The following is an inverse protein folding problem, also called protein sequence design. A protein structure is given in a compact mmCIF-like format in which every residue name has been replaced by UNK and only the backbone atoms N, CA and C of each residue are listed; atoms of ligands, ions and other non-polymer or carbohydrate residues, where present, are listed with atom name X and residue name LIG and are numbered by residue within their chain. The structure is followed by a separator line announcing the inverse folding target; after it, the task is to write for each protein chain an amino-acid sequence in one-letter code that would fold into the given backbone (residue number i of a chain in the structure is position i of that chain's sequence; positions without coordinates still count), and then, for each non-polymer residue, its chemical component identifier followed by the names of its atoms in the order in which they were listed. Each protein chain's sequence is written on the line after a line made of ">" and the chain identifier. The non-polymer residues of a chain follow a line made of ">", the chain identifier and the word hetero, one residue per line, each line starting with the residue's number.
data_IF_686507014608
#
_entry.id   IF_686507014608
#
_cell.length_a   1.000
_cell.length_b   1.000
_cell.length_c   1.000
_cell.angle_alpha   90.00
_cell.angle_beta   90.00
_cell.angle_gamma   90.00
#
_symmetry.space_group_name_H-M   'P 1'
#
loop_
_entity.id
_entity.type
_entity.pdbx_description
1 polymer ?
#
# COMPACT_ATOMS: atom_id res chain seq x y z
N UNK A 1 -14.88 5.93 5.27
CA UNK A 1 -15.22 6.37 4.18
C UNK A 1 -14.99 5.60 2.97
N UNK A 2 -13.97 5.07 2.77
CA UNK A 2 -13.73 3.52 1.53
C UNK A 2 -14.21 2.30 1.85
N UNK A 3 -14.32 2.35 3.08
CA UNK A 3 -14.72 0.65 3.11
C UNK A 3 -16.18 0.58 3.05
N UNK A 4 -17.04 1.16 3.58
CA UNK A 4 -18.32 1.37 3.92
C UNK A 4 -18.91 2.70 3.05
N UNK A 5 -20.43 1.69 2.45
CA UNK A 5 -21.01 2.41 1.76
C UNK A 5 -22.44 3.34 2.79
N UNK A 6 -22.36 2.71 3.72
CA UNK A 6 -22.93 3.53 4.93
C UNK A 6 -22.49 3.71 6.42
N UNK A 7 -22.46 4.81 6.57
CA UNK A 7 -21.79 5.32 7.73
C UNK A 7 -23.08 5.40 9.25
N UNK A 8 -22.62 4.85 9.97
CA UNK A 8 -23.24 5.29 11.41
C UNK A 8 -22.52 6.50 12.03
N UNK A 9 -22.81 7.44 11.75
CA UNK A 9 -22.16 8.54 12.65
C UNK A 9 -22.82 8.73 13.60
N UNK A 10 -21.98 8.93 14.45
CA UNK A 10 -22.38 9.58 16.08
C UNK A 10 -22.51 11.28 15.98
N UNK A 11 -22.94 11.87 17.06
CA UNK A 11 -23.31 13.42 17.21
C UNK A 11 -21.95 14.12 17.30
N UNK A 12 -20.74 13.36 17.90
CA UNK A 12 -19.35 13.83 17.91
C UNK A 12 -18.89 14.14 16.37
N UNK A 13 -19.16 13.80 15.31
CA UNK A 13 -18.83 14.14 13.87
C UNK A 13 -19.27 15.28 13.55
N UNK A 14 -20.47 16.37 14.18
CA UNK A 14 -20.65 17.15 13.81
C UNK A 14 -19.89 18.69 14.35
N UNK A 15 -18.89 18.29 15.40
CA UNK A 15 -17.96 19.22 16.11
C UNK A 15 -16.68 19.63 15.10
N UNK A 16 -16.59 20.84 15.38
CA UNK A 16 -15.81 21.13 14.67
C UNK A 16 -14.73 21.30 15.01
N UNK A 17 -13.65 21.45 13.68
CA UNK A 17 -12.26 21.64 13.61
C UNK A 17 -11.71 22.56 12.18
N UNK A 18 -10.40 22.26 12.79
CA UNK A 18 -9.28 23.88 12.16
C UNK A 18 -8.21 22.79 11.46
N UNK A 19 -8.20 21.83 10.86
CA UNK A 19 -7.09 20.28 10.46
C UNK A 19 -6.18 21.69 9.60
N UNK A 20 -5.03 21.24 9.88
CA UNK A 20 -3.79 21.94 9.13
C UNK A 20 -3.19 20.98 7.71
N UNK A 21 -2.74 21.70 7.07
CA UNK A 21 -2.36 20.80 5.98
C UNK A 21 -0.75 20.05 6.81
N UNK A 22 0.31 19.09 6.78
CA UNK A 22 1.45 18.78 7.77
C UNK A 22 2.54 19.96 6.44
N UNK A 23 2.32 20.10 5.67
CA UNK A 23 2.98 21.32 4.55
C UNK A 23 3.39 22.36 5.88
N UNK A 24 1.92 23.11 5.75
CA UNK A 24 2.39 24.37 6.20
C UNK A 24 2.44 24.16 8.21
N UNK A 25 1.96 23.39 8.71
CA UNK A 25 2.43 22.86 9.80
C UNK A 25 4.21 22.98 9.98
N UNK A 26 4.73 22.29 9.12
CA UNK A 26 6.39 22.24 9.42
C UNK A 26 6.72 23.90 8.75
N UNK A 27 6.22 24.61 7.96
CA UNK A 27 6.58 25.94 7.61
C UNK A 27 6.29 26.69 8.81
N UNK A 28 5.23 26.65 9.75
CA UNK A 28 4.82 27.60 10.86
C UNK A 28 6.41 26.77 11.99
N UNK A 29 6.43 25.55 11.80
CA UNK A 29 7.80 24.80 13.01
C UNK A 29 8.65 25.59 12.52
N UNK A 30 9.01 25.65 11.14
CA UNK A 30 10.63 26.47 10.41
C UNK A 30 10.35 27.72 10.82
N UNK A 31 9.32 28.85 10.44
CA UNK A 31 9.65 30.10 11.16
C UNK A 31 9.45 30.46 12.33
N UNK A 32 8.80 29.63 13.00
CA UNK A 32 9.11 29.56 14.51
C UNK A 32 10.09 29.40 15.11
N UNK A 33 11.66 29.12 14.13
CA UNK A 33 13.08 29.02 14.59
C UNK A 33 13.52 30.80 14.70
N UNK A 34 13.07 31.75 13.59
CA UNK A 34 13.37 32.44 13.30
C UNK A 34 12.48 33.56 14.32
N UNK A 35 11.73 33.81 15.24
CA UNK A 35 10.85 34.60 15.66
C UNK A 35 11.97 35.04 17.13
N UNK A 36 12.06 36.13 16.96
CA UNK A 36 13.28 36.73 18.18
C UNK A 36 12.39 37.36 18.93
N UNK A 37 11.63 36.46 20.14
CA UNK A 37 11.27 37.10 21.00
C UNK A 37 11.83 36.34 22.56
N UNK A 38 11.85 37.47 23.48
CA UNK A 38 12.19 37.17 25.01
C UNK A 38 11.09 36.48 25.60
N UNK A 39 10.67 35.02 25.52
CA UNK A 39 9.89 34.61 26.33
C UNK A 39 9.40 33.34 25.91
N UNK A 40 8.61 32.80 26.99
CA UNK A 40 7.98 31.91 26.56
C UNK A 40 6.27 32.13 25.94
N UNK A 41 6.15 32.10 24.48
CA UNK A 41 4.62 32.58 23.89
C UNK A 41 4.01 31.30 23.09
N UNK A 42 2.70 31.26 23.35
CA UNK A 42 1.75 29.87 22.60
C UNK A 42 0.99 30.57 21.26
N UNK A 43 1.38 29.84 20.18
CA UNK A 43 0.81 30.34 19.28
C UNK A 43 -0.45 29.46 18.69
N UNK A 44 -1.84 29.83 18.78
CA UNK A 44 -2.57 29.19 18.05
C UNK A 44 -2.53 28.67 16.07
N UNK A 45 -2.73 27.49 16.49
CA UNK A 45 -2.48 27.39 14.14
C UNK A 45 -3.42 26.45 13.69
N UNK A 46 -3.71 26.75 12.53
CA UNK A 46 -4.81 25.56 11.84
C UNK A 46 -4.76 25.94 10.45
N UNK A 47 -5.57 24.95 10.00
CA UNK A 47 -5.72 25.46 8.48
C UNK A 47 -6.71 26.46 7.98
N UNK A 48 -7.16 27.11 6.81
CA UNK A 48 -8.09 28.11 6.57
C UNK A 48 -9.44 27.96 6.90
N UNK A 49 -9.81 26.69 6.70
CA UNK A 49 -11.09 26.38 6.96
C UNK A 49 -12.08 25.47 8.39
N UNK A 50 -12.56 26.12 8.70
CA UNK A 50 -13.60 25.52 10.09
C UNK A 50 -14.51 24.64 9.64
N UNK A 51 -14.05 23.67 9.67
CA UNK A 51 -15.17 22.19 9.39
C UNK A 51 -15.42 21.11 10.09
N UNK A 52 -16.43 20.75 9.98
CA UNK A 52 -16.94 18.91 10.87
C UNK A 52 -16.10 18.01 10.50
N UNK A 53 -16.26 17.34 11.33
CA UNK A 53 -15.89 15.69 11.05
C UNK A 53 -16.75 14.97 9.62
N UNK A 54 -17.54 15.18 9.70
CA UNK A 54 -18.70 14.99 9.06
C UNK A 54 -18.36 15.47 7.35
N UNK A 55 -17.72 16.87 7.78
CA UNK A 55 -17.56 17.67 6.25
C UNK A 55 -16.51 17.21 5.82
N UNK A 56 -15.42 17.05 6.33
CA UNK A 56 -14.06 16.42 6.04
C UNK A 56 -14.27 15.03 5.32
N UNK A 57 -15.25 13.99 6.02
CA UNK A 57 -15.39 13.05 5.27
C UNK A 57 -16.14 13.36 4.30
N UNK A 58 -17.10 14.25 3.80
CA UNK A 58 -18.13 14.32 2.44
C UNK A 58 -16.94 14.85 1.34
N UNK A 59 -15.68 15.64 1.45
CA UNK A 59 -14.90 16.80 0.82
C UNK A 59 -14.07 15.17 0.87
N UNK A 60 -13.45 14.20 1.30
CA UNK A 60 -12.68 12.87 1.33
C UNK A 60 -13.35 12.08 0.14
N UNK A 61 -14.84 11.66 0.48
CA UNK A 61 -15.50 11.05 -0.61
C UNK A 61 -15.26 11.61 -1.60
N UNK A 62 -15.75 12.58 -1.65
CA UNK A 62 -15.84 14.03 -3.16
C UNK A 62 -14.45 13.45 -3.76
N UNK A 63 -13.44 14.25 -3.60
CA UNK A 63 -11.91 13.80 -4.07
C UNK A 63 -11.66 12.17 -4.50
N UNK A 64 -12.04 11.17 -3.43
CA UNK A 64 -11.78 10.31 -4.24
C UNK A 64 -12.95 9.23 -4.65
N UNK A 65 -13.74 10.29 -5.38
CA UNK A 65 -15.75 9.88 -6.15
C UNK A 65 -16.49 8.85 -5.60
N UNK A 66 -16.20 8.92 -4.26
CA UNK A 66 -16.98 7.55 -3.18
C UNK A 66 -18.24 8.43 -3.14
N UNK A 67 -18.99 7.59 -3.45
CA UNK A 67 -20.56 7.88 -2.74
C UNK A 67 -20.77 7.00 -1.68
N UNK A 68 -21.14 7.88 -0.53
CA UNK A 68 -21.80 6.62 0.68
C UNK A 68 -22.61 7.96 1.47
N UNK A 69 -23.10 7.32 2.44
CA UNK A 69 -24.38 7.43 3.61
C UNK A 69 -23.96 7.76 4.77
N UNK A 70 -24.19 9.01 5.71
CA UNK A 70 -24.19 8.86 6.87
C UNK A 70 -25.17 8.74 7.26
N UNK A 71 -25.83 7.84 8.12
CA UNK A 71 -26.93 7.52 8.96
C UNK A 71 -26.57 8.30 10.83
N UNK A 72 -26.60 9.31 11.27
CA UNK A 72 -26.37 9.87 12.66
C UNK A 72 -27.45 9.32 13.72
N UNK A 73 -26.43 8.59 14.56
CA UNK A 73 -27.45 7.68 15.37
C UNK A 73 -27.17 9.15 16.83
N UNK A 74 -28.27 8.81 18.08
CA UNK A 74 -28.28 10.00 19.14
C UNK A 74 -27.64 9.66 19.73
N UNK A 75 -27.18 8.28 20.08
CA UNK A 75 -26.33 7.50 21.21
C UNK A 75 -25.40 6.45 20.50
N UNK A 76 -24.37 6.67 20.22
CA UNK A 76 -22.87 5.91 20.37
C UNK A 76 -21.74 6.46 21.34
N UNK A 77 -21.97 5.60 22.83
CA UNK A 77 -20.90 6.39 23.14
C UNK A 77 -19.42 5.61 22.99
N UNK A 78 -17.98 6.51 23.02
CA UNK A 78 -17.30 6.84 22.59
C UNK A 78 -16.20 5.71 22.34
N UNK A 79 -16.94 4.54 23.60
CA UNK A 79 -16.39 3.57 23.48
C UNK A 79 -17.02 2.27 22.48
N UNK A 80 -18.35 2.28 22.07
CA UNK A 80 -18.76 1.32 20.86
C UNK A 80 -17.85 1.97 19.73
N UNK A 81 -18.29 3.36 19.86
CA UNK A 81 -17.69 3.73 18.45
C UNK A 81 -15.75 2.85 18.26
N UNK A 82 -15.16 3.32 19.09
CA UNK A 82 -13.75 3.16 19.15
C UNK A 82 -14.13 1.18 18.76
N UNK A 83 -14.33 0.33 19.38
CA UNK A 83 -14.81 -0.67 19.09
C UNK A 83 -15.26 -1.28 17.52
N UNK A 84 -15.86 -0.37 17.34
CA UNK A 84 -16.11 -0.17 15.44
C UNK A 84 -15.46 -0.32 14.83
N UNK A 85 -14.59 1.37 15.29
CA UNK A 85 -13.34 1.60 14.30
C UNK A 85 -12.04 0.65 14.44
N UNK A 86 -11.85 -0.22 15.55
CA UNK A 86 -11.23 -1.21 15.37
C UNK A 86 -11.24 -2.46 14.78
N UNK A 87 -12.50 -2.41 14.78
CA UNK A 87 -12.97 -3.53 13.77
C UNK A 87 -12.99 -3.34 12.12
N UNK A 88 -12.93 -2.15 11.27
CA UNK A 88 -13.29 -1.71 9.88
C UNK A 88 -12.09 -0.99 10.14
N UNK A 89 -10.75 -0.57 10.69
CA UNK A 89 -9.46 0.06 10.18
C UNK A 89 -8.70 -0.71 10.94
N UNK A 90 -7.39 -0.78 10.36
CA UNK A 90 -6.27 -1.19 10.96
C UNK A 90 -5.68 -0.85 12.32
N UNK A 91 -5.98 0.81 12.77
CA UNK A 91 -5.83 1.23 14.03
C UNK A 91 -5.95 0.45 15.17
N UNK A 92 -5.42 0.50 15.83
CA UNK A 92 -5.20 -0.15 17.78
C UNK A 92 -6.45 0.28 18.32
N UNK A 93 -7.27 -0.34 19.00
CA UNK A 93 -8.41 0.28 19.62
C UNK A 93 -8.11 1.05 20.33
N UNK A 94 -7.05 1.17 21.28
CA UNK A 94 -6.48 1.75 22.40
C UNK A 94 -6.20 3.55 22.05
N UNK A 95 -5.66 3.50 20.63
CA UNK A 95 -5.58 5.06 20.23
C UNK A 95 -6.67 5.25 19.19
N UNK A 96 -7.25 4.58 18.48
CA UNK A 96 -8.60 5.36 18.35
C UNK A 96 -9.43 5.44 19.55
N UNK A 97 -9.80 4.92 20.28
CA UNK A 97 -10.62 5.25 21.51
C UNK A 97 -9.95 6.45 22.27
N UNK A 98 -8.64 7.46 22.33
CA UNK A 98 -8.10 8.78 22.85
C UNK A 98 -8.41 9.25 21.98
N UNK A 99 -8.30 9.45 20.18
CA UNK A 99 -8.62 9.99 19.64
C UNK A 99 -9.90 10.45 19.29
N UNK A 100 -11.11 9.57 19.47
CA UNK A 100 -12.62 9.45 19.65
C UNK A 100 -12.75 10.55 20.96
N UNK A 101 -12.41 10.20 21.83
CA UNK A 101 -12.23 11.12 23.39
C UNK A 101 -11.85 12.13 22.73
N UNK A 102 -10.81 13.01 22.32
CA UNK A 102 -10.52 14.16 22.10
C UNK A 102 -11.01 14.98 21.11
N UNK A 103 -12.20 13.97 19.80
CA UNK A 103 -12.62 14.79 18.97
C UNK A 103 -14.10 15.54 19.41
N UNK A 104 -14.57 14.71 20.60
CA UNK A 104 -16.03 15.23 21.69
C UNK A 104 -15.71 17.13 21.88
N UNK A 105 -14.30 18.08 21.77
CA UNK A 105 -14.09 18.92 21.89
C UNK A 105 -14.00 19.54 20.63
N UNK A 106 -14.26 20.89 20.29
CA UNK A 106 -14.06 22.01 19.33
C UNK A 106 -12.18 21.79 19.31
N UNK A 107 -11.79 21.96 18.05
CA UNK A 107 -10.48 22.14 18.14
C UNK A 107 -10.06 23.09 16.90
N UNK A 108 -10.80 24.19 17.27
CA UNK A 108 -10.56 25.86 16.55
C UNK A 108 -9.78 26.57 17.08
N UNK A 109 -9.05 27.51 15.91
CA UNK A 109 -7.98 28.62 16.35
C UNK A 109 -8.86 29.83 17.06
N UNK A 110 -8.89 29.92 17.99
CA UNK A 110 -9.42 31.47 19.28
C UNK A 110 -8.64 32.39 19.19
N UNK A 111 -7.35 32.58 18.66
CA UNK A 111 -6.26 33.46 18.52
C UNK A 111 -5.13 33.45 17.43
N UNK A 112 -6.23 34.36 16.38
CA UNK A 112 -5.39 34.81 15.41
C UNK A 112 -4.06 35.19 15.00
N UNK A 113 -3.02 35.52 16.09
CA UNK A 113 -1.77 35.84 16.51
C UNK A 113 -0.89 35.23 15.66
N UNK A 114 -0.81 34.24 15.78
CA UNK A 114 -0.21 33.28 14.60
C UNK A 114 0.21 33.80 13.19
N UNK A 115 -1.02 34.19 12.94
CA UNK A 115 -1.10 34.20 10.93
C UNK A 115 -0.30 35.86 10.51
N UNK A 116 -0.31 36.59 11.92
CA UNK A 116 0.22 38.26 11.75
C UNK A 116 1.34 38.05 12.18
N UNK A 117 1.88 37.18 12.97
CA UNK A 117 3.13 37.05 13.45
C UNK A 117 4.49 36.35 12.17
N UNK A 118 3.93 35.14 11.36
CA UNK A 118 4.14 34.42 11.15
C UNK A 118 4.11 34.42 9.28
N UNK A 119 3.26 35.22 9.21
CA UNK A 119 2.65 35.38 7.59
C UNK A 119 2.40 34.75 6.85
N UNK A 120 2.01 33.39 7.49
CA UNK A 120 1.54 31.75 6.38
C UNK A 120 -0.11 31.79 6.22
N UNK A 121 0.05 31.68 5.33
CA UNK A 121 -1.72 31.45 4.82
C UNK A 121 -1.89 30.03 4.02
N UNK A 122 -2.58 29.61 5.19
CA UNK A 122 -2.54 27.98 5.30
C UNK A 122 -3.90 27.43 4.20
N UNK A 123 -3.15 26.41 4.04
CA UNK A 123 -4.58 25.37 2.64
C UNK A 123 -5.77 25.33 3.27
N UNK A 124 -6.60 25.20 2.66
CA UNK A 124 -7.76 25.13 2.55
C UNK A 124 -7.69 23.41 2.80
N UNK A 125 -8.96 22.75 3.52
CA UNK A 125 -9.21 21.56 3.70
C UNK A 125 -9.24 20.80 2.57
N UNK A 126 -9.92 21.25 1.16
CA UNK A 126 -10.21 20.42 0.19
C UNK A 126 -8.96 20.26 -0.42
N UNK A 127 -8.33 21.28 -0.61
CA UNK A 127 -6.78 20.80 -1.47
C UNK A 127 -5.65 20.25 -0.45
N UNK A 128 -5.98 20.36 0.76
CA UNK A 128 -5.18 19.78 2.05
C UNK A 128 -5.07 18.09 1.57
N UNK A 129 -6.18 17.73 1.54
CA UNK A 129 -6.70 16.19 1.28
C UNK A 129 -6.49 16.24 0.07
N UNK A 130 -6.90 16.08 -0.81
CA UNK A 130 -6.39 16.60 -2.50
C UNK A 130 -5.20 16.33 -2.70
N UNK A 131 -4.07 16.99 -1.81
CA UNK A 131 -2.80 16.81 -1.98
C UNK A 131 -2.23 15.68 -1.07
N UNK A 132 -3.08 15.35 -0.13
CA UNK A 132 -2.75 13.91 0.93
C UNK A 132 -3.22 13.01 -0.13
N UNK A 133 -4.40 12.71 -0.41
CA UNK A 133 -4.48 11.80 -1.62
C UNK A 133 -3.27 11.40 -2.69
N UNK A 134 -3.23 12.99 -3.40
CA UNK A 134 -1.71 12.14 -4.36
C UNK A 134 -0.41 11.75 -3.87
N UNK A 135 -0.50 12.23 -2.51
CA UNK A 135 1.18 12.11 -2.21
C UNK A 135 0.89 10.68 -2.02
N UNK A 136 -0.26 10.36 -0.98
CA UNK A 136 -0.39 8.94 -0.68
C UNK A 136 -0.64 7.62 -2.09
N UNK A 137 -0.89 8.29 -3.23
CA UNK A 137 -0.93 7.53 -4.24
C UNK A 137 0.62 7.55 -5.19
N UNK A 138 1.78 8.54 -4.79
CA UNK A 138 3.49 8.39 -5.49
C UNK A 138 3.96 7.14 -4.96
N UNK A 139 4.29 6.25 -5.64
CA UNK A 139 5.15 5.56 -5.16
C UNK A 139 6.11 5.31 -3.86
N UNK A 140 6.73 6.23 -3.78
CA UNK A 140 7.71 7.14 -2.56
C UNK A 140 6.88 8.59 -2.27
N UNK A 141 5.89 8.30 -1.01
CA UNK A 141 5.51 9.45 -0.54
C UNK A 141 6.00 9.87 0.44
N UNK A 142 6.55 11.22 0.25
CA UNK A 142 7.85 11.62 1.55
C UNK A 142 7.21 11.32 3.01
N UNK A 143 5.75 11.55 3.44
CA UNK A 143 4.97 11.08 4.73
C UNK A 143 4.01 10.54 4.54
N UNK A 144 4.51 9.06 4.68
CA UNK A 144 3.40 8.41 4.99
C UNK A 144 3.56 7.59 6.52
N UNK A 145 2.49 7.89 7.30
CA UNK A 145 2.65 7.46 8.66
C UNK A 145 2.79 5.48 8.79
N UNK A 146 2.72 5.36 7.94
CA UNK A 146 2.74 3.75 7.89
C UNK A 146 3.92 3.26 7.17
N UNK A 147 4.94 3.89 7.27
CA UNK A 147 6.12 4.00 6.73
C UNK A 147 7.48 4.20 7.89
N UNK A 148 6.79 4.31 9.30
CA UNK A 148 7.63 5.34 10.32
C UNK A 148 7.63 3.94 10.84
N UNK A 149 9.33 3.95 11.31
CA UNK A 149 9.75 2.95 11.85
C UNK A 149 8.90 2.72 13.05
N UNK A 150 8.40 1.31 13.67
CA UNK A 150 7.89 1.02 15.05
C UNK A 150 9.01 0.68 15.64
N UNK A 151 9.29 1.48 16.75
CA UNK A 151 10.15 1.22 18.09
C UNK A 151 10.29 -0.48 18.43
N UNK A 152 9.55 -0.71 18.35
CA UNK A 152 9.56 -2.46 18.11
C UNK A 152 10.60 -3.32 17.48
N UNK A 153 11.01 -2.78 16.36
CA UNK A 153 11.84 -3.89 15.62
C UNK A 153 11.39 -5.47 15.02
N UNK A 154 10.01 -5.73 15.26
CA UNK A 154 9.64 -6.69 15.06
C UNK A 154 8.12 -7.01 14.18
N UNK A 155 8.93 -7.36 12.64
CA UNK A 155 7.73 -7.51 11.94
C UNK A 155 7.00 -8.81 12.36
N UNK A 156 5.51 -8.63 13.10
CA UNK A 156 4.66 -10.00 13.11
C UNK A 156 4.27 -10.08 11.79
N UNK A 157 4.80 -10.99 11.03
CA UNK A 157 4.16 -11.52 9.27
C UNK A 157 2.68 -12.50 9.60
N UNK A 158 1.89 -12.30 10.83
CA UNK A 158 0.91 -13.65 10.95
C UNK A 158 -0.34 -13.07 9.14
N UNK A 159 -0.30 -11.51 9.31
CA UNK A 159 -1.84 -11.57 8.53
C UNK A 159 -1.33 -10.62 7.23
N UNK A 160 0.03 -9.91 6.98
CA UNK A 160 0.83 -9.26 5.97
C UNK A 160 0.27 -7.84 6.32
N UNK A 161 1.40 -6.93 6.18
CA UNK A 161 1.48 -5.60 6.82
C UNK A 161 0.72 -4.58 6.40
N UNK A 162 -0.04 -4.24 7.08
CA UNK A 162 -1.35 -3.13 6.63
C UNK A 162 -0.71 -1.99 6.38
N UNK A 163 -0.12 -1.32 4.93
CA UNK A 163 0.34 0.23 4.73
C UNK A 163 -1.13 0.93 4.53
N UNK A 164 -1.08 1.86 5.66
CA UNK A 164 -3.31 2.60 5.35
C UNK A 164 -4.05 1.83 4.79
N UNK A 165 -4.64 1.95 3.46
CA UNK A 165 -5.71 1.24 3.53
C UNK A 165 -4.80 -0.08 2.53
N UNK A 166 -3.42 -0.12 1.70
CA UNK A 166 -2.82 -1.17 1.54
C UNK A 166 -2.35 -2.63 2.34
N UNK A 167 -2.57 -3.38 1.54
CA UNK A 167 -2.67 -4.79 2.35
C UNK A 167 -1.61 -5.33 1.97
N UNK A 168 -0.29 -5.95 2.47
CA UNK A 168 0.99 -6.59 1.93
C UNK A 168 1.49 -7.80 2.48
N UNK A 169 1.82 -8.44 1.60
CA UNK A 169 2.25 -10.03 1.74
C UNK A 169 3.38 -10.12 1.10
N UNK A 170 4.69 -9.51 1.92
CA UNK A 170 6.13 -10.25 1.62
C UNK A 170 6.50 -11.18 1.94
N UNK A 171 7.78 -11.64 0.94
CA UNK A 171 8.09 -13.26 1.61
C UNK A 171 9.91 -12.80 0.78
N UNK A 172 10.62 -13.91 1.70
CA UNK A 172 12.00 -13.54 1.14
C UNK A 172 12.43 -15.09 1.75
N UNK A 173 13.80 -15.19 0.11
CA UNK A 173 14.32 -16.33 0.22
C UNK A 173 16.12 -15.97 -0.34
N UNK A 174 16.66 -16.75 0.11
CA UNK A 174 18.22 -16.58 -0.17
C UNK A 174 18.68 -17.46 -0.48
N UNK A 175 19.19 -17.05 -1.50
CA UNK A 175 19.63 -18.27 -2.85
C UNK A 175 21.11 -18.04 -3.03
N UNK A 176 21.82 -19.18 -2.87
CA UNK A 176 23.88 -18.88 -2.78
C UNK A 176 23.79 -19.02 -4.69
N UNK A 177 23.30 -17.69 -5.23
CA UNK A 177 23.91 -17.73 -6.76
C UNK A 177 23.73 -16.00 -7.10
N UNK A 178 24.72 -15.30 -7.79
CA UNK A 178 24.54 -14.09 -8.15
C UNK A 178 22.95 -13.81 -8.60
N UNK A 179 22.39 -12.35 -8.83
CA UNK A 179 21.22 -11.76 -9.10
C UNK A 179 21.02 -12.35 -10.56
N UNK A 180 21.46 -11.82 -11.62
CA UNK A 180 21.60 -12.04 -12.80
C UNK A 180 20.84 -13.72 -13.56
N UNK A 181 21.36 -14.69 -12.71
CA UNK A 181 21.26 -16.07 -12.59
C UNK A 181 19.88 -15.82 -12.41
N UNK A 182 19.40 -15.55 -11.11
CA UNK A 182 18.16 -15.90 -10.37
C UNK A 182 16.51 -15.29 -10.81
N UNK A 183 17.24 -13.79 -11.38
CA UNK A 183 16.30 -13.05 -12.23
C UNK A 183 15.62 -13.27 -13.27
N UNK A 184 16.59 -14.64 -14.05
CA UNK A 184 16.22 -15.33 -15.34
C UNK A 184 15.16 -15.66 -14.98
N UNK A 185 14.15 -16.60 -14.35
CA UNK A 185 13.01 -17.50 -14.13
C UNK A 185 12.35 -16.30 -13.63
N UNK A 186 12.27 -15.22 -13.09
CA UNK A 186 11.54 -13.89 -13.02
C UNK A 186 11.20 -13.62 -14.19
N UNK A 187 11.97 -13.53 -15.36
CA UNK A 187 11.47 -12.74 -16.30
C UNK A 187 10.39 -13.58 -17.32
N UNK A 188 10.79 -14.60 -16.86
CA UNK A 188 10.22 -16.14 -17.72
C UNK A 188 8.71 -16.34 -17.24
N UNK A 189 8.73 -15.91 -16.06
CA UNK A 189 7.29 -15.78 -15.24
C UNK A 189 5.56 -15.66 -16.22
N UNK A 190 4.84 -16.22 -16.27
CA UNK A 190 3.75 -15.97 -16.49
C UNK A 190 3.73 -17.32 -18.79
N UNK A 191 2.43 -16.96 -19.06
CA UNK A 191 2.46 -17.58 -20.84
C UNK A 191 2.62 -19.29 -20.55
N UNK A 192 3.73 -19.40 -21.39
CA UNK A 192 3.94 -20.89 -21.70
C UNK A 192 4.73 -21.71 -20.01
N UNK A 193 5.73 -20.89 -19.82
CA UNK A 193 6.29 -20.96 -18.21
C UNK A 193 5.48 -21.29 -16.69
N UNK A 194 4.11 -20.55 -16.61
CA UNK A 194 3.34 -20.70 -16.05
C UNK A 194 3.88 -19.82 -14.87
N UNK A 195 3.65 -19.79 -13.70
CA UNK A 195 3.39 -19.33 -11.97
C UNK A 195 4.21 -20.03 -11.09
N UNK A 196 5.27 -21.09 -11.85
CA UNK A 196 6.24 -22.21 -11.14
C UNK A 196 5.93 -23.07 -10.09
N UNK A 197 4.10 -22.62 -9.03
CA UNK A 197 3.57 -23.17 -8.62
C UNK A 197 1.96 -23.27 -8.56
N UNK A 198 1.10 -24.09 -8.25
CA UNK A 198 -0.56 -24.02 -8.38
C UNK A 198 -0.45 -23.62 -9.98
N UNK A 199 -0.29 -23.77 -10.87
CA UNK A 199 -0.35 -23.57 -12.27
C UNK A 199 -2.13 -23.55 -12.58
N UNK A 200 -2.94 -24.40 -12.42
CA UNK A 200 -3.97 -25.27 -12.33
C UNK A 200 -4.91 -24.01 -11.26
N UNK A 201 -5.05 -23.39 -9.90
CA UNK A 201 -5.26 -22.29 -9.41
C UNK A 201 -5.15 -21.10 -10.05
N UNK A 202 -3.93 -20.58 -10.95
CA UNK A 202 -3.94 -19.45 -11.86
C UNK A 202 -5.14 -19.81 -12.95
N UNK A 203 -5.05 -21.09 -13.82
CA UNK A 203 -6.17 -20.80 -14.75
C UNK A 203 -7.42 -20.97 -14.20
N UNK A 204 -7.59 -21.39 -12.88
CA UNK A 204 -9.29 -21.18 -12.26
C UNK A 204 -9.45 -19.58 -11.85
N UNK A 205 -8.77 -19.28 -11.88
CA UNK A 205 -8.63 -17.76 -11.09
C UNK A 205 -8.87 -16.98 -12.39
N UNK A 206 -8.02 -17.24 -13.85
CA UNK A 206 -8.43 -16.52 -15.06
C UNK A 206 -9.89 -16.80 -15.29
N UNK A 207 -10.42 -17.88 -14.85
CA UNK A 207 -11.60 -18.61 -16.08
C UNK A 207 -12.70 -18.08 -14.91
N UNK A 208 -13.04 -17.46 -13.83
CA UNK A 208 -13.81 -17.13 -13.14
C UNK A 208 -13.56 -15.20 -13.47
N UNK A 209 -12.15 -15.12 -13.62
CA UNK A 209 -12.35 -13.44 -14.23
C UNK A 209 -13.16 -13.48 -15.53
N UNK A 210 -13.02 -14.27 -16.40
CA UNK A 210 -13.61 -14.36 -17.77
C UNK A 210 -15.20 -14.22 -17.04
N UNK A 211 -15.80 -14.97 -16.38
CA UNK A 211 -17.22 -15.33 -15.94
C UNK A 211 -17.53 -13.84 -15.44
N UNK A 212 -17.02 -12.98 -15.11
CA UNK A 212 -17.30 -11.88 -14.64
C UNK A 212 -16.49 -10.41 -15.58
N UNK A 213 -16.63 -10.96 -16.46
CA UNK A 213 -16.13 -9.78 -17.52
C UNK A 213 -14.46 -9.42 -17.33
N UNK A 214 -13.68 -10.10 -16.66
CA UNK A 214 -12.07 -9.39 -16.75
C UNK A 214 -11.70 -10.12 -17.91
N UNK A 215 -10.20 -9.78 -18.19
CA UNK A 215 -9.11 -10.32 -19.21
C UNK A 215 -9.12 -11.77 -19.60
N UNK A 216 -8.92 -12.58 -18.16
CA UNK A 216 -8.33 -13.94 -17.79
C UNK A 216 -7.12 -14.08 -18.38
N UNK A 217 -6.76 -15.67 -18.67
CA UNK A 217 -5.26 -15.54 -19.21
C UNK A 217 -5.35 -16.00 -20.73
N UNK A 218 -6.19 -15.25 -21.11
CA UNK A 218 -6.30 -14.98 -22.84
C UNK A 218 -5.32 -14.23 -23.78
N UNK A 219 -4.70 -13.65 -22.55
CA UNK A 219 -3.47 -12.37 -23.41
C UNK A 219 -2.09 -13.18 -23.42
N UNK A 220 -1.79 -14.12 -22.77
CA UNK A 220 -0.62 -14.60 -22.67
C UNK A 220 0.41 -13.75 -22.50
N UNK A 221 1.65 -14.20 -23.13
CA UNK A 221 2.66 -13.62 -23.09
C UNK A 221 3.27 -13.00 -24.23
N UNK A 222 4.21 -11.61 -24.69
CA UNK A 222 4.20 -11.36 -26.53
C UNK A 222 5.63 -11.82 -26.39
N UNK A 223 6.34 -12.18 -25.55
CA UNK A 223 7.88 -12.38 -25.70
C UNK A 223 8.83 -13.40 -24.83
N UNK A 224 8.94 -14.45 -25.52
CA UNK A 224 9.44 -15.98 -24.40
C UNK A 224 10.17 -15.25 -23.23
N UNK A 225 11.65 -15.22 -23.67
CA UNK A 225 12.76 -14.23 -23.12
C UNK A 225 12.36 -13.22 -21.92
N UNK A 226 12.18 -12.09 -22.64
CA UNK A 226 12.59 -10.70 -22.12
C UNK A 226 10.87 -9.90 -22.10
N UNK A 227 10.57 -8.97 -20.93
CA UNK A 227 10.00 -8.16 -20.56
C UNK A 227 9.89 -7.03 -20.65
N UNK A 228 8.93 -6.01 -21.50
CA UNK A 228 9.27 -4.64 -21.36
C UNK A 228 8.22 -3.63 -20.32
N UNK A 229 8.42 -2.85 -20.06
CA UNK A 229 6.97 -1.74 -19.57
C UNK A 229 5.87 -1.95 -20.83
N UNK A 230 4.63 -2.44 -20.11
CA UNK A 230 3.75 -2.20 -20.70
C UNK A 230 3.31 -3.93 -21.17
N UNK A 231 4.29 -4.50 -21.38
CA UNK A 231 3.65 -5.92 -21.90
C UNK A 231 2.73 -6.52 -21.48
N UNK A 232 2.09 -7.43 -21.47
CA UNK A 232 1.29 -8.09 -20.96
C UNK A 232 1.42 -9.83 -20.55
N UNK A 233 1.59 -9.99 -19.14
CA UNK A 233 1.69 -11.47 -18.29
C UNK A 233 0.58 -12.11 -18.21
N UNK A 234 -0.30 -12.80 -19.13
CA UNK A 234 -1.41 -13.51 -18.88
C UNK A 234 -2.36 -12.04 -18.37
N UNK A 235 -2.93 -11.97 -16.82
CA UNK A 235 -3.95 -10.64 -16.54
C UNK A 235 -2.93 -9.86 -15.81
N UNK A 236 -2.05 -9.96 -15.79
CA UNK A 236 -0.61 -9.01 -15.52
C UNK A 236 -0.65 -7.99 -16.53
N UNK A 237 0.02 -6.75 -16.01
CA UNK A 237 0.63 -6.16 -16.82
C UNK A 237 2.30 -5.37 -16.49
N UNK A 238 3.36 -5.52 -17.18
CA UNK A 238 4.11 -5.13 -16.31
C UNK A 238 4.34 -3.38 -16.09
N UNK A 239 4.62 -3.23 -15.17
CA UNK A 239 4.48 -1.47 -14.88
C UNK A 239 6.06 -1.33 -15.04
N UNK A 240 6.89 -2.04 -14.33
CA UNK A 240 8.29 -0.99 -14.05
C UNK A 240 9.16 -2.75 -14.41
N UNK A 241 10.31 -2.64 -14.81
CA UNK A 241 10.96 -3.69 -15.47
C UNK A 241 12.92 -2.91 -14.84
N UNK A 242 13.39 -3.28 -14.23
CA UNK A 242 15.05 -3.19 -13.81
C UNK A 242 15.64 -4.65 -13.80
N UNK A 243 16.37 -4.63 -15.13
CA UNK A 243 16.88 -5.83 -15.24
C UNK A 243 18.28 -6.48 -14.36
N UNK A 244 17.92 -7.72 -13.89
CA UNK A 244 18.25 -8.59 -12.72
C UNK A 244 18.12 -7.83 -11.46
N UNK A 245 17.42 -7.12 -11.22
CA UNK A 245 16.82 -6.51 -9.93
C UNK A 245 15.53 -6.17 -9.66
N UNK A 246 14.53 -5.69 -10.24
CA UNK A 246 13.22 -5.32 -10.15
C UNK A 246 12.23 -5.61 -11.11
N UNK A 247 11.17 -6.46 -10.77
CA UNK A 247 9.62 -6.33 -11.77
C UNK A 247 8.45 -6.01 -11.11
N UNK A 248 7.97 -5.35 -11.57
CA UNK A 248 6.48 -5.01 -10.43
C UNK A 248 5.83 -5.40 -12.10
N UNK A 249 4.66 -6.12 -11.62
CA UNK A 249 3.16 -6.37 -12.48
C UNK A 249 1.92 -5.54 -11.60
N UNK A 250 1.06 -5.39 -12.96
CA UNK A 250 0.07 -4.71 -11.63
C UNK A 250 -1.25 -5.56 -12.82
N UNK A 251 -2.20 -5.74 -11.70
CA UNK A 251 -3.09 -6.60 -11.99
C UNK A 251 -4.64 -5.78 -13.02
N UNK A 252 -4.49 -6.69 -14.29
CA UNK A 252 -5.50 -6.02 -15.02
C UNK A 252 -6.77 -7.23 -14.86
N UNK A 253 -6.76 -8.02 -14.11
CA UNK A 253 -7.73 -8.83 -13.45
C UNK A 253 -9.32 -7.88 -12.86
N UNK A 254 -10.09 -8.46 -12.83
CA UNK A 254 -11.09 -7.44 -12.31
C UNK A 254 -11.41 -8.11 -10.43
N UNK A 255 -10.90 -7.04 -9.74
CA UNK A 255 -10.95 -6.87 -8.40
C UNK A 255 -11.56 -6.12 -7.49
N UNK A 256 -12.16 -6.21 -6.31
CA UNK A 256 -12.71 -5.35 -5.75
C UNK A 256 -11.32 -4.22 -5.19
N UNK A 257 -10.44 -3.96 -5.59
CA UNK A 257 -9.50 -3.05 -5.71
C UNK A 257 -8.23 -3.07 -6.80
N UNK A 258 -7.07 -2.56 -6.02
CA UNK A 258 -5.74 -2.47 -6.78
C UNK A 258 -4.85 -3.61 -6.49
N UNK A 259 -4.29 -4.32 -7.41
CA UNK A 259 -2.97 -5.19 -6.67
C UNK A 259 -1.80 -5.29 -7.89
N UNK A 260 -0.97 -5.69 -6.77
CA UNK A 260 0.23 -5.31 -7.62
C UNK A 260 0.81 -7.07 -7.58
N UNK A 261 2.08 -7.66 -8.00
CA UNK A 261 3.06 -8.56 -7.50
C UNK A 261 4.44 -7.85 -8.09
N UNK A 262 5.34 -7.48 -7.15
CA UNK A 262 6.87 -7.37 -7.19
C UNK A 262 7.71 -8.68 -6.85
N UNK A 263 9.20 -8.61 -7.49
CA UNK A 263 9.83 -9.12 -7.52
C UNK A 263 10.54 -8.38 -7.00
N UNK A 264 11.85 -8.93 -6.08
CA UNK A 264 13.22 -7.79 -6.23
C UNK A 264 14.37 -8.72 -5.66
N UNK A 265 15.42 -8.43 -6.48
CA UNK A 265 16.56 -9.24 -6.20
C UNK A 265 17.57 -8.47 -5.81
N UNK A 266 18.24 -8.69 -4.72
CA UNK A 266 19.49 -8.05 -4.21
C UNK A 266 20.62 -8.98 -3.85
N UNK A 267 21.73 -8.91 -4.10
CA UNK A 267 22.92 -9.82 -3.75
C UNK A 267 24.41 -8.99 -4.29
N UNK A 268 24.94 -10.46 -4.26
CA UNK A 268 26.26 -10.20 -4.56
C UNK A 268 26.89 -11.26 -5.44
N UNK A 269 27.91 -11.44 -6.21
CA UNK A 269 28.51 -12.58 -6.76
C UNK A 269 28.04 -13.99 -6.37
N UNK A 270 28.10 -14.34 -4.99
CA UNK A 270 27.94 -15.29 -4.56
C UNK A 270 26.84 -15.59 -3.92
N UNK A 271 26.07 -14.96 -3.35
CA UNK A 271 24.44 -15.06 -2.98
C UNK A 271 23.07 -13.94 -3.40
N UNK A 272 22.16 -13.88 -3.40
CA UNK A 272 21.22 -13.12 -3.50
C UNK A 272 19.83 -13.40 -2.98
N UNK A 273 19.26 -12.67 -2.24
CA UNK A 273 18.16 -12.67 -1.52
C UNK A 273 17.02 -12.48 -2.96
N UNK A 274 15.83 -13.10 -2.88
CA UNK A 274 14.82 -12.61 -3.95
C UNK A 274 13.95 -12.25 -3.03
N UNK A 275 12.98 -11.27 -2.69
CA UNK A 275 12.07 -10.70 -2.02
C UNK A 275 10.73 -10.61 -2.90
N UNK A 276 9.47 -11.09 -2.75
CA UNK A 276 8.17 -11.26 -3.13
C UNK A 276 7.33 -10.77 -2.62
N UNK A 277 6.34 -9.49 -2.74
CA UNK A 277 5.76 -9.03 -2.68
C UNK A 277 4.38 -8.51 -3.46
N UNK A 278 3.30 -9.26 -2.94
CA UNK A 278 1.86 -9.20 -3.29
C UNK A 278 1.65 -7.89 -2.69
N UNK A 279 1.08 -6.82 -3.07
CA UNK A 279 0.22 -5.81 -2.76
C UNK A 279 -1.29 -5.88 -3.23
N UNK A 280 -2.34 -5.40 -1.92
CA UNK A 280 -3.68 -5.15 -2.45
C UNK A 280 -4.00 -4.14 -1.56
N UNK A 281 -4.32 -2.93 -2.49
CA UNK A 281 -5.52 -2.07 -2.23
C UNK A 281 -6.78 -1.85 -2.11
N UNK A 282 -7.38 -2.73 -1.19
CA UNK A 282 -9.12 -2.99 -1.75
C UNK A 282 -10.10 -1.75 -1.54
N UNK A 283 -11.19 -2.39 -2.29
CA UNK A 283 -11.99 -1.01 -2.46
C UNK A 283 -13.07 -1.39 -1.35
N UNK A 284 -13.76 -0.83 -0.48
CA UNK A 284 -14.37 -1.09 0.25
C UNK A 284 -14.24 -2.27 1.23
N UNK A 285 -15.61 -2.72 1.53
CA UNK A 285 -15.95 -4.06 2.46
C UNK A 285 -15.38 -4.88 1.74
N UNK A 286 -16.15 -5.36 0.40
CA UNK A 286 -15.68 -6.24 -0.71
C UNK A 286 -14.19 -6.70 -0.86
N UNK A 287 -13.42 -5.67 -0.82
CA UNK A 287 -12.14 -5.74 -1.24
C UNK A 287 -11.27 -6.64 0.44
N UNK A 288 -11.87 -5.86 1.46
CA UNK A 288 -11.45 -6.76 2.61
C UNK A 288 -11.62 -8.18 2.85
N UNK A 289 -12.86 -8.45 2.45
CA UNK A 289 -13.59 -9.70 2.48
C UNK A 289 -12.93 -10.46 1.37
N UNK A 290 -12.52 -10.11 0.19
CA UNK A 290 -11.48 -10.52 -0.87
C UNK A 290 -10.28 -11.09 -0.41
N UNK A 291 -9.61 -10.44 0.12
CA UNK A 291 -8.24 -9.99 0.88
C UNK A 291 -7.93 -11.54 1.87
N UNK A 292 -9.04 -11.30 3.13
CA UNK A 292 -8.91 -12.38 3.71
C UNK A 292 -9.45 -13.61 3.82
N UNK A 293 -10.46 -13.66 2.92
CA UNK A 293 -10.73 -14.93 2.56
C UNK A 293 -10.03 -15.75 1.78
N UNK A 294 -9.21 -14.99 0.46
CA UNK A 294 -7.95 -15.89 -0.25
C UNK A 294 -6.99 -15.86 0.52
N UNK A 295 -6.53 -15.44 1.41
CA UNK A 295 -5.32 -15.32 2.00
C UNK A 295 -4.75 -16.13 2.45
N UNK A 296 -4.94 -17.30 2.96
CA UNK A 296 -4.84 -19.32 3.57
C UNK A 296 -4.52 -19.22 1.87
N UNK A 297 -4.98 -18.85 1.10
CA UNK A 297 -4.47 -19.72 -0.40
C UNK A 297 -3.17 -19.00 -1.30
N UNK A 298 -3.16 -17.66 -0.78
CA UNK A 298 -2.47 -16.65 -1.12
C UNK A 298 -1.37 -17.29 -0.34
N UNK A 299 -1.10 -17.68 0.73
CA UNK A 299 -0.08 -18.29 1.17
C UNK A 299 0.77 -19.59 0.87
N UNK A 300 -0.11 -20.41 0.54
CA UNK A 300 0.00 -21.38 -0.07
C UNK A 300 0.84 -21.28 -1.99
N UNK A 301 0.39 -20.33 -2.47
CA UNK A 301 0.54 -20.05 -3.81
C UNK A 301 1.81 -19.04 -3.80
N UNK A 302 1.94 -18.08 -3.54
CA UNK A 302 3.02 -17.81 -2.88
C UNK A 302 4.64 -18.38 -2.40
N UNK A 303 4.48 -18.66 -1.41
CA UNK A 303 5.10 -19.74 -1.37
C UNK A 303 5.87 -20.75 -1.46
N UNK A 304 4.97 -21.36 -2.81
CA UNK A 304 5.30 -22.55 -3.79
C UNK A 304 5.92 -21.43 -4.89
N UNK A 305 5.11 -20.25 -5.04
CA UNK A 305 5.74 -19.99 -6.76
C UNK A 305 7.20 -19.27 -6.14
N UNK A 306 7.87 -18.96 -5.11
CA UNK A 306 8.65 -18.01 -4.56
C UNK A 306 10.00 -19.08 -4.65
N UNK A 307 9.64 -20.70 -4.28
CA UNK A 307 10.30 -21.44 -4.00
C UNK A 307 10.19 -22.53 -5.36
N UNK A 308 9.64 -22.48 -6.24
CA UNK A 308 9.57 -22.84 -7.44
C UNK A 308 10.72 -21.95 -9.01
N UNK A 309 10.55 -20.56 -8.41
CA UNK A 309 11.64 -19.49 -8.97
C UNK A 309 13.06 -19.81 -8.39
N UNK A 310 13.34 -20.02 -7.32
CA UNK A 310 14.73 -20.77 -6.84
C UNK A 310 14.89 -21.77 -7.65
N UNK A 311 14.21 -22.82 -6.79
CA UNK A 311 14.70 -24.48 -7.62
C UNK A 311 14.96 -24.17 -9.43
N UNK A 312 13.99 -23.19 -9.75
CA UNK A 312 14.41 -23.17 -11.28
C UNK A 312 15.58 -22.41 -11.37
N UNK A 313 16.09 -21.57 -11.12
CA UNK A 313 17.27 -21.00 -10.93
C UNK A 313 18.43 -21.70 -10.94
N UNK A 314 18.54 -22.46 -9.82
CA UNK A 314 19.53 -23.98 -9.20
C UNK A 314 19.68 -24.80 -10.17
N UNK A 315 18.65 -25.17 -10.83
CA UNK A 315 18.25 -26.75 -11.69
C UNK A 315 19.24 -25.92 -13.14
N UNK A 316 18.68 -24.62 -13.79
CA UNK A 316 19.40 -24.26 -14.95
C UNK A 316 20.73 -23.48 -14.74
N UNK A 317 21.51 -23.55 -13.45
CA UNK A 317 23.23 -23.43 -13.43
C UNK A 317 23.69 -24.45 -13.64
N UNK A 318 22.99 -25.42 -13.10
CA UNK A 318 23.66 -26.97 -12.97
C UNK A 318 23.72 -27.38 -14.65
N UNK A 319 22.75 -27.23 -14.99
CA UNK A 319 22.80 -27.31 -16.80
C UNK A 319 23.83 -26.62 -17.58
N UNK A 320 24.53 -25.64 -17.10
CA UNK A 320 25.38 -24.95 -17.86
C UNK A 320 26.71 -25.14 -17.34
N UNK A 321 26.75 -25.60 -16.35
CA UNK A 321 27.91 -25.91 -15.92
C UNK A 321 28.24 -27.79 -16.43
N UNK A 322 27.16 -28.35 -16.69
CA UNK A 322 27.59 -29.70 -17.42
C UNK A 322 27.85 -29.33 -19.20
N UNK A 323 27.48 -28.95 -19.77
CA UNK A 323 27.25 -28.20 -20.67
C UNK A 323 28.77 -27.24 -21.01
N UNK A 324 29.55 -27.20 -20.07
CA UNK A 324 31.02 -26.20 -20.39
C UNK A 324 31.93 -27.45 -20.25
N UNK A 325 32.44 -28.13 -20.80
CA UNK A 325 33.58 -29.19 -21.06
C UNK A 325 34.94 -28.24 -20.53
N UNK A 326 35.36 -28.31 -19.61
CA UNK A 326 36.93 -28.14 -19.43
C UNK A 326 37.38 -28.03 -20.55
N UNK A 327 38.10 -27.12 -21.69
CA UNK A 327 39.37 -27.29 -22.74
C UNK A 327 40.76 -27.07 -21.69
N UNK A 328 40.70 -28.67 -20.84
CA UNK A 328 42.00 -28.62 -20.22
C UNK A 328 43.41 -28.43 -21.99
N UNK A 329 43.76 -27.92 -22.35
CA UNK A 329 44.72 -28.18 -23.31
C UNK A 329 46.21 -28.59 -22.23
N UNK A 330 46.41 -29.59 -22.88
CA UNK A 330 48.09 -29.88 -22.56
C UNK A 330 49.39 -29.52 -23.36
N UNK A 331 49.86 -28.71 -23.13
CA UNK A 331 51.30 -28.67 -23.63
C UNK A 331 51.93 -27.78 -23.29
#
# INVERSE_FOLDING_TARGET
>A
VERLPIMITPKWVQVSAQPIAIEDLIEYLEAALFVLDSGCRVYEIGGADQVSYADIMRIYGSCRNISFRMIPVPVLSPYISSLWLGLITPLYARIGRKLIESIVHPTVVRDESALKVFKIQPMGVHDAIRRAIDNEDKEFAETRWSDSLSSSGKIFSWFGVSFGSRLVDSRTIKVNMPPKFIFKPIQRIGGNTGWYAWNWLWQLRGFFDLLVGGVGMRRGRAHFETLRVGDTVDFWRVEEHDPNHFLRLAAEMKLPGRAWLEFEVVGDDFSSTIRQTAIFDPVGLLGLIYWYALYPLHQLVFAGMLRGIADKALSSNTNLQKMSPLKSDPS
#
